data_IF_682443281202
#
_entry.id   IF_682443281202
#
_cell.length_a   1.000
_cell.length_b   1.000
_cell.length_c   1.000
_cell.angle_alpha   90.00
_cell.angle_beta   90.00
_cell.angle_gamma   90.00
#
_symmetry.space_group_name_H-M   'P 1'
#
loop_
_entity.id
_entity.type
_entity.pdbx_description
1 polymer ?
#
# COMPACT_ATOMS: atom_id res chain seq x y z
N UNK A 1 -4.20 -7.13 25.21
CA UNK A 1 -2.99 -7.05 24.35
C UNK A 1 -2.53 -8.46 25.09
N UNK A 2 -2.99 -9.70 23.82
CA UNK A 2 -2.34 -10.70 23.84
C UNK A 2 -1.48 -10.77 22.73
N UNK A 3 -0.36 -10.57 23.10
CA UNK A 3 1.10 -11.31 22.44
C UNK A 3 0.78 -12.88 22.35
N UNK A 4 0.53 -13.06 21.28
CA UNK A 4 0.13 -14.52 20.65
C UNK A 4 1.55 -14.81 19.68
N UNK A 5 2.66 -15.86 20.53
CA UNK A 5 3.54 -16.12 20.25
C UNK A 5 2.98 -17.57 19.14
N UNK A 6 3.24 -17.83 18.20
CA UNK A 6 3.37 -19.10 17.68
C UNK A 6 4.35 -19.33 17.05
N UNK A 7 4.78 -20.24 18.12
CA UNK A 7 5.80 -21.64 18.10
C UNK A 7 5.75 -22.67 17.54
N UNK A 8 5.76 -22.72 16.50
CA UNK A 8 5.45 -23.88 15.50
C UNK A 8 7.59 -24.90 15.55
N UNK A 9 7.52 -25.47 15.78
CA UNK A 9 9.02 -26.74 16.27
C UNK A 9 9.76 -26.16 15.34
N UNK A 10 10.01 -25.23 14.63
CA UNK A 10 10.37 -24.92 13.32
C UNK A 10 10.60 -23.39 12.78
N UNK A 11 9.52 -22.22 13.15
CA UNK A 11 9.85 -20.89 13.52
C UNK A 11 9.63 -20.23 14.30
N UNK A 12 10.35 -19.30 14.85
CA UNK A 12 9.81 -18.71 16.04
C UNK A 12 8.89 -17.09 15.68
N UNK A 13 7.86 -17.21 15.26
CA UNK A 13 6.85 -15.55 14.85
C UNK A 13 6.58 -14.72 16.18
N UNK A 14 6.91 -13.75 15.95
CA UNK A 14 5.90 -12.86 16.94
C UNK A 14 4.61 -12.04 16.46
N UNK A 15 3.69 -12.12 16.96
CA UNK A 15 2.49 -11.83 16.63
C UNK A 15 2.22 -11.20 17.90
N UNK A 16 2.27 -9.42 18.05
CA UNK A 16 1.93 -8.18 18.75
C UNK A 16 0.89 -7.65 17.96
N UNK A 17 -0.32 -7.95 18.42
CA UNK A 17 -1.56 -7.07 17.85
C UNK A 17 -1.57 -6.91 16.15
N UNK A 18 -1.28 -6.17 15.05
CA UNK A 18 -0.96 -6.10 14.21
C UNK A 18 0.12 -6.11 13.43
N UNK A 19 1.53 -6.41 14.62
CA UNK A 19 2.94 -6.77 14.02
C UNK A 19 2.90 -8.30 13.92
N UNK A 20 3.53 -8.66 13.10
CA UNK A 20 4.25 -9.93 12.57
C UNK A 20 6.21 -9.86 12.40
N UNK A 21 6.74 -10.59 13.41
CA UNK A 21 8.23 -10.18 14.04
C UNK A 21 8.45 -11.61 13.23
N UNK A 22 9.65 -11.91 12.41
CA UNK A 22 10.29 -13.23 11.60
C UNK A 22 11.88 -12.77 11.90
N UNK A 23 12.33 -11.98 12.87
CA UNK A 23 14.19 -11.57 12.90
C UNK A 23 14.68 -12.41 13.83
N UNK A 24 13.92 -13.85 14.54
CA UNK A 24 14.32 -14.35 15.92
C UNK A 24 14.21 -16.43 14.99
N UNK A 25 14.09 -16.14 13.70
CA UNK A 25 14.35 -17.39 13.12
C UNK A 25 15.77 -17.85 12.55
N UNK A 26 16.31 -19.32 13.06
CA UNK A 26 17.32 -19.64 12.54
C UNK A 26 18.09 -19.67 11.55
N UNK A 27 18.97 -19.05 11.05
CA UNK A 27 19.56 -19.08 10.06
C UNK A 27 19.76 -20.31 9.04
N UNK A 28 20.10 -21.63 9.31
CA UNK A 28 20.55 -22.71 8.77
C UNK A 28 20.08 -24.34 8.43
N UNK A 29 18.87 -24.49 9.43
CA UNK A 29 18.07 -25.80 9.74
C UNK A 29 16.39 -25.88 8.47
N UNK A 30 15.82 -24.83 7.45
CA UNK A 30 15.21 -25.23 7.37
C UNK A 30 14.73 -24.97 5.71
N UNK A 31 13.77 -25.44 5.33
CA UNK A 31 13.11 -25.26 3.79
C UNK A 31 12.47 -23.91 3.64
N UNK A 32 12.89 -23.16 2.64
CA UNK A 32 11.60 -21.69 2.62
C UNK A 32 10.85 -22.21 2.23
N UNK A 33 9.57 -21.65 3.01
CA UNK A 33 8.51 -21.46 3.17
C UNK A 33 7.82 -20.04 2.38
N UNK A 34 7.27 -19.87 1.79
CA UNK A 34 6.26 -18.75 0.99
C UNK A 34 5.25 -18.56 2.35
N UNK A 35 5.53 -17.42 2.44
CA UNK A 35 3.37 -16.59 3.41
C UNK A 35 2.90 -16.15 2.43
N UNK A 36 1.91 -15.52 3.16
CA UNK A 36 1.19 -15.14 2.17
C UNK A 36 0.53 -14.11 3.88
N UNK A 37 0.38 -12.58 3.48
CA UNK A 37 -0.69 -11.92 4.31
C UNK A 37 -1.17 -11.57 3.80
N UNK A 38 -2.69 -11.17 4.24
CA UNK A 38 -3.91 -10.25 3.73
C UNK A 38 -4.73 -9.62 4.45
N UNK A 39 -4.59 -8.71 4.33
CA UNK A 39 -5.39 -7.30 5.25
C UNK A 39 -6.86 -7.54 4.69
N UNK A 40 -8.05 -7.46 5.72
CA UNK A 40 -9.36 -7.11 5.42
C UNK A 40 -9.83 -5.83 4.94
N UNK A 41 -11.06 -5.82 4.86
CA UNK A 41 -10.97 -4.28 4.47
C UNK A 41 -11.08 -3.57 5.78
N UNK A 42 -10.75 -2.36 6.05
CA UNK A 42 -10.69 -1.62 7.37
C UNK A 42 -9.05 -2.17 8.10
N UNK A 43 -8.58 -2.80 7.46
CA UNK A 43 -7.80 -3.63 8.57
C UNK A 43 -6.38 -2.85 7.82
N UNK A 44 -4.87 -3.00 8.75
CA UNK A 44 -3.42 -3.00 8.55
C UNK A 44 -2.60 -3.66 9.06
N UNK A 45 -1.88 -4.21 8.64
CA UNK A 45 -0.85 -4.76 9.04
C UNK A 45 0.65 -4.61 9.33
N UNK A 46 1.44 -4.45 10.39
CA UNK A 46 3.16 -4.09 9.66
C UNK A 46 3.83 -5.16 10.14
N UNK A 47 4.84 -5.89 9.14
CA UNK A 47 5.41 -7.24 9.59
C UNK A 47 7.33 -6.86 9.42
N UNK A 48 7.88 -7.30 10.12
CA UNK A 48 9.38 -7.16 10.11
C UNK A 48 9.58 -8.45 9.17
N UNK A 49 10.20 -8.11 8.03
CA UNK A 49 10.82 -9.69 6.89
C UNK A 49 12.29 -9.81 7.97
N UNK A 50 12.47 -11.21 7.26
CA UNK A 50 13.85 -11.96 8.44
C UNK A 50 15.18 -11.11 7.74
N UNK A 51 14.76 -10.42 6.91
CA UNK A 51 16.31 -9.27 6.61
C UNK A 51 16.18 -8.36 7.50
N UNK A 52 15.19 -7.93 8.43
CA UNK A 52 14.64 -6.69 9.47
C UNK A 52 14.15 -5.67 8.27
N UNK A 53 13.72 -6.08 7.19
CA UNK A 53 13.00 -4.84 6.12
C UNK A 53 11.55 -4.95 6.94
N UNK A 54 10.95 -3.27 7.37
CA UNK A 54 9.74 -3.10 7.35
C UNK A 54 8.95 -3.23 6.42
N UNK A 55 7.73 -3.58 6.59
CA UNK A 55 6.42 -3.50 5.65
C UNK A 55 5.28 -3.08 5.88
N UNK A 56 4.50 -2.14 6.33
CA UNK A 56 3.10 -1.52 6.38
C UNK A 56 2.45 -2.12 4.83
N UNK A 57 1.23 -2.96 5.48
CA UNK A 57 0.17 -3.05 4.34
C UNK A 57 -1.12 -2.44 4.57
N UNK A 58 -1.79 -2.07 3.61
CA UNK A 58 -2.74 -1.26 3.34
C UNK A 58 -3.83 -2.24 3.89
N UNK A 59 -5.22 -1.63 3.76
CA UNK A 59 -6.34 -1.89 3.82
C UNK A 59 -6.81 -3.42 2.01
N UNK A 60 -7.05 -4.24 2.24
CA UNK A 60 -7.60 -5.04 1.18
C UNK A 60 -6.34 -5.70 0.42
N UNK A 61 -5.17 -5.89 0.91
CA UNK A 61 -3.84 -5.92 0.45
C UNK A 61 -3.60 -7.09 0.61
N UNK A 62 -2.29 -7.87 -0.40
CA UNK A 62 -1.93 -9.17 0.09
C UNK A 62 -0.13 -8.97 -0.40
N UNK A 63 0.85 -9.31 0.82
CA UNK A 63 1.88 -9.53 0.28
C UNK A 63 1.92 -11.43 0.64
N UNK A 64 2.82 -11.80 -0.53
CA UNK A 64 3.57 -12.78 -0.62
C UNK A 64 5.05 -12.74 -0.57
N UNK A 65 5.84 -13.55 0.50
CA UNK A 65 7.01 -13.75 1.09
C UNK A 65 7.43 -14.66 1.28
N UNK A 66 9.14 -14.82 1.15
CA UNK A 66 9.42 -16.08 1.68
C UNK A 66 9.87 -15.50 3.55
N UNK A 67 10.16 -17.20 4.16
CA UNK A 67 10.33 -16.97 5.66
C UNK A 67 11.29 -16.09 5.87
N UNK A 68 12.17 -16.70 5.09
CA UNK A 68 13.92 -15.93 4.86
C UNK A 68 14.37 -16.08 3.27
N UNK A 69 15.69 -14.93 3.36
CA UNK A 69 15.54 -14.73 1.73
C UNK A 69 17.02 -15.18 1.64
N UNK A 70 16.93 -16.71 0.80
CA UNK A 70 18.02 -17.03 0.28
C UNK A 70 18.59 -16.94 -1.16
N UNK A 71 19.67 -17.17 -1.18
CA UNK A 71 20.49 -16.73 -2.27
C UNK A 71 20.73 -15.15 -2.22
N UNK A 72 20.76 -14.52 -3.92
CA UNK A 72 21.35 -13.26 -4.37
C UNK A 72 20.70 -12.01 -4.19
N UNK A 73 19.35 -12.33 -4.07
CA UNK A 73 17.81 -11.29 -4.10
C UNK A 73 17.02 -11.60 -2.80
N UNK A 74 15.91 -10.64 -2.30
CA UNK A 74 15.38 -10.20 -1.99
C UNK A 74 13.75 -10.04 -2.16
N UNK A 75 12.99 -11.08 -2.78
CA UNK A 75 12.36 -11.14 -3.38
C UNK A 75 10.85 -10.87 -2.54
N UNK A 76 9.61 -10.15 -2.67
CA UNK A 76 8.25 -10.63 -2.75
C UNK A 76 7.38 -10.09 -3.69
N UNK A 77 5.78 -10.65 -3.58
CA UNK A 77 4.85 -10.05 -4.83
C UNK A 77 3.71 -9.61 -3.57
N UNK A 78 3.48 -7.93 -4.21
CA UNK A 78 2.33 -7.22 -3.86
C UNK A 78 1.24 -7.49 -4.82
N UNK A 79 0.07 -7.68 -4.39
CA UNK A 79 -1.31 -6.76 -4.60
C UNK A 79 -1.83 -5.41 -3.97
N UNK A 80 -2.21 -4.76 -3.56
CA UNK A 80 -2.65 -3.59 -3.03
C UNK A 80 -2.04 -2.95 -2.46
N UNK A 81 -2.17 -2.12 -1.56
CA UNK A 81 -1.24 -0.75 -1.58
C UNK A 81 0.00 -1.33 0.44
N UNK A 82 1.33 -1.25 -0.43
CA UNK A 82 1.79 -1.85 0.74
C UNK A 82 3.43 -0.17 0.98
N UNK A 83 3.94 0.39 2.28
CA UNK A 83 4.86 1.06 2.53
C UNK A 83 6.07 0.18 3.10
N UNK A 84 7.27 0.22 2.39
CA UNK A 84 8.48 -0.68 2.64
C UNK A 84 9.57 0.36 2.65
N UNK A 85 10.34 -0.53 4.46
CA UNK A 85 11.49 0.46 4.79
C UNK A 85 12.67 -0.27 4.52
N UNK A 86 13.29 -0.49 3.36
CA UNK A 86 13.76 -1.53 2.85
C UNK A 86 15.65 -1.89 3.99
N UNK A 87 16.30 -2.33 4.38
CA UNK A 87 17.06 -2.51 4.46
C UNK A 87 18.27 -2.51 3.70
N UNK A 88 18.85 -1.72 3.78
CA UNK A 88 20.30 -1.72 3.18
C UNK A 88 21.33 -2.87 3.12
N UNK A 89 21.51 -3.22 1.54
CA UNK A 89 22.24 -4.19 1.42
C UNK A 89 21.93 -4.05 -0.02
N UNK A 90 23.54 -3.49 -0.43
CA UNK A 90 23.84 -3.13 -2.15
C UNK A 90 24.12 -5.11 -2.87
N UNK A 91 24.67 -6.32 -1.92
CA UNK A 91 25.00 -6.95 -2.53
C UNK A 91 23.80 -7.88 -2.90
N UNK A 92 22.70 -8.02 -2.00
CA UNK A 92 21.60 -8.34 -2.27
C UNK A 92 20.33 -7.75 -2.52
N UNK A 93 20.11 -7.32 -3.70
CA UNK A 93 19.09 -6.29 -4.11
C UNK A 93 17.35 -6.31 -3.83
N UNK A 94 16.71 -5.46 -3.36
CA UNK A 94 14.91 -6.17 -2.84
C UNK A 94 14.35 -5.96 -3.60
N UNK A 95 13.66 -6.56 -4.46
CA UNK A 95 12.44 -6.42 -5.26
C UNK A 95 10.86 -6.67 -4.25
N UNK A 96 10.06 -5.90 -5.53
CA UNK A 96 8.62 -5.98 -5.46
C UNK A 96 8.46 -6.37 -6.50
N UNK A 97 7.38 -7.56 -6.77
CA UNK A 97 6.62 -7.79 -7.68
C UNK A 97 5.33 -7.19 -8.22
N UNK A 98 4.92 -6.21 -9.18
CA UNK A 98 3.92 -6.02 -9.36
C UNK A 98 3.31 -6.24 -10.82
N UNK A 99 2.21 -6.71 -10.92
CA UNK A 99 1.96 -7.15 -12.13
C UNK A 99 2.91 -8.02 -13.36
N UNK A 100 3.68 -6.98 -13.94
CA UNK A 100 4.08 -7.33 -15.23
C UNK A 100 5.50 -5.99 -14.58
N UNK A 101 5.91 -5.93 -13.58
CA UNK A 101 6.69 -4.94 -13.26
C UNK A 101 7.16 -5.66 -12.29
N UNK A 102 8.73 -5.24 -12.31
CA UNK A 102 10.01 -5.69 -11.08
C UNK A 102 10.52 -4.10 -10.47
N UNK A 103 10.15 -3.64 -9.07
CA UNK A 103 10.39 -2.45 -8.55
C UNK A 103 12.12 -3.12 -7.60
N UNK A 104 12.64 -2.66 -8.12
CA UNK A 104 14.10 -3.05 -7.25
C UNK A 104 14.29 -1.87 -6.93
N UNK A 105 15.68 -2.07 -5.54
CA UNK A 105 16.17 -1.22 -5.04
C UNK A 105 17.38 -1.89 -3.84
N UNK A 106 18.00 -1.34 -3.08
CA UNK A 106 19.03 -1.20 -2.49
C UNK A 106 18.95 -0.87 -1.25
N UNK A 107 17.80 -0.06 -0.30
CA UNK A 107 18.08 0.32 0.74
C UNK A 107 17.19 1.96 0.64
N UNK A 108 15.11 1.34 0.76
CA UNK A 108 15.06 2.76 0.18
C UNK A 108 13.81 2.56 0.95
N UNK A 109 12.96 3.95 1.13
CA UNK A 109 11.98 3.87 1.53
C UNK A 109 10.86 4.58 0.46
N UNK A 110 9.64 3.20 0.42
CA UNK A 110 8.72 4.06 -0.79
C UNK A 110 7.73 3.54 -0.58
N UNK A 111 6.29 4.22 -1.03
CA UNK A 111 5.23 3.37 -1.34
C UNK A 111 4.69 2.51 -2.74
N UNK A 112 3.96 1.57 -2.91
CA UNK A 112 3.90 0.82 -4.13
C UNK A 112 1.75 0.94 -3.42
N UNK A 113 1.04 1.37 -4.40
CA UNK A 113 -0.51 1.25 -5.02
C UNK A 113 -0.68 0.44 -5.92
N UNK A 114 -1.34 -0.89 -5.92
CA UNK A 114 -0.94 -2.07 -6.84
C UNK A 114 -2.65 -2.55 -6.72
N UNK A 115 -3.90 -2.32 -6.29
CA UNK A 115 -5.08 -2.86 -6.13
C UNK A 115 -5.23 -3.13 -8.04
N UNK A 116 -5.83 -4.57 -7.96
CA UNK A 116 -5.56 -5.02 -9.45
C UNK A 116 -7.07 -4.61 -9.54
N UNK A 117 -8.42 -3.89 -8.73
CA UNK A 117 -9.64 -3.08 -9.20
C UNK A 117 -9.42 -1.47 -9.73
N UNK A 118 -7.76 -0.97 -9.76
CA UNK A 118 -7.28 0.28 -10.29
C UNK A 118 -7.22 0.41 -11.25
N UNK A 119 -7.50 0.93 -12.41
CA UNK A 119 -7.03 1.67 -13.62
C UNK A 119 -5.73 1.46 -14.09
N UNK A 120 -4.95 2.13 -12.64
CA UNK A 120 -3.56 2.17 -12.31
C UNK A 120 -3.22 1.94 -11.00
N UNK A 121 -1.10 1.50 -11.56
CA UNK A 121 -0.81 1.10 -10.29
C UNK A 121 0.41 2.38 -10.08
N UNK A 122 0.94 2.40 -9.18
CA UNK A 122 1.96 3.58 -8.70
C UNK A 122 3.10 3.12 -7.17
N UNK A 123 3.96 3.94 -7.85
CA UNK A 123 5.20 3.41 -7.00
C UNK A 123 5.87 5.08 -6.94
N UNK A 124 5.81 6.02 -5.43
CA UNK A 124 6.37 6.94 -4.63
C UNK A 124 7.51 6.35 -4.10
N UNK A 125 8.41 7.48 -4.68
CA UNK A 125 9.91 7.29 -3.62
C UNK A 125 9.85 8.33 -2.89
N UNK A 126 10.62 7.79 -1.37
CA UNK A 126 10.58 8.77 -0.72
C UNK A 126 12.21 9.12 -0.47
N UNK A 127 12.73 7.75 0.12
CA UNK A 127 13.88 8.03 -0.13
C UNK A 127 15.17 6.91 -0.85
N UNK A 128 16.13 7.46 -1.14
CA UNK A 128 17.24 6.66 -1.74
C UNK A 128 16.92 6.31 -3.35
N UNK A 129 16.52 5.42 -4.10
CA UNK A 129 16.67 4.97 -5.68
C UNK A 129 15.69 3.64 -5.61
N UNK A 130 14.98 3.85 -6.52
CA UNK A 130 13.84 2.92 -7.03
C UNK A 130 14.42 2.55 -8.70
N UNK A 131 14.40 1.43 -8.93
CA UNK A 131 14.56 0.76 -10.22
C UNK A 131 13.25 0.17 -11.08
N UNK A 132 12.72 1.15 -11.56
CA UNK A 132 11.43 -0.33 -12.04
C UNK A 132 11.52 -0.75 -13.50
N UNK A 133 11.57 -2.14 -14.02
CA UNK A 133 11.76 -2.90 -15.09
C UNK A 133 9.98 -3.40 -14.95
N UNK A 134 10.07 -3.28 -16.81
CA UNK A 134 9.25 -4.28 -17.03
C UNK A 134 9.42 -5.31 -17.66
N UNK A 135 9.18 -6.93 -16.90
CA UNK A 135 9.64 -7.79 -17.38
C UNK A 135 9.43 -8.75 -18.89
N UNK A 136 8.90 -8.04 -19.19
CA UNK A 136 8.24 -8.02 -21.04
C UNK A 136 9.31 -7.16 -21.89
N UNK A 137 9.31 -6.20 -21.77
CA UNK A 137 10.25 -5.20 -22.68
C UNK A 137 11.49 -5.05 -22.37
N UNK A 138 11.52 -5.07 -20.66
CA UNK A 138 12.76 -4.89 -20.86
C UNK A 138 13.16 -3.68 -19.97
N UNK A 139 12.34 -2.96 -20.77
CA UNK A 139 12.75 -1.06 -20.42
C UNK A 139 12.31 -0.69 -19.01
N UNK A 140 13.60 -0.14 -18.50
CA UNK A 140 13.42 0.21 -16.90
C UNK A 140 13.37 1.96 -16.86
N UNK A 141 12.97 2.16 -15.63
CA UNK A 141 12.96 3.80 -15.37
C UNK A 141 13.46 3.88 -13.95
N UNK A 142 14.09 5.03 -13.94
CA UNK A 142 14.88 5.02 -12.71
C UNK A 142 13.89 6.23 -12.21
N UNK A 143 13.49 6.17 -10.47
CA UNK A 143 13.17 7.40 -10.00
C UNK A 143 13.86 7.95 -9.13
N UNK A 144 13.64 9.08 -8.99
CA UNK A 144 14.45 9.94 -7.89
C UNK A 144 13.51 10.17 -6.24
N UNK A 145 13.91 10.42 -5.21
CA UNK A 145 12.78 10.69 -3.71
C UNK A 145 12.10 12.01 -4.57
N UNK A 146 10.92 12.19 -4.01
CA UNK A 146 10.23 13.20 -4.47
C UNK A 146 9.41 12.91 -5.92
N UNK A 147 9.36 11.92 -6.35
CA UNK A 147 8.78 11.60 -7.99
C UNK A 147 7.99 9.99 -7.92
N UNK A 148 7.24 10.05 -8.10
CA UNK A 148 6.43 9.20 -8.37
C UNK A 148 6.05 8.84 -9.52
N UNK A 149 5.77 7.54 -10.17
CA UNK A 149 5.92 6.42 -11.44
C UNK A 149 4.55 6.29 -11.63
N UNK A 150 3.48 6.60 -12.55
CA UNK A 150 1.71 6.16 -12.32
C UNK A 150 2.28 5.25 -13.84
N UNK A 151 1.72 3.66 -13.37
CA UNK A 151 1.15 3.32 -14.73
C UNK A 151 0.22 3.11 -14.99
N UNK A 152 -0.45 3.08 -16.63
CA UNK A 152 -1.68 3.04 -17.21
C UNK A 152 -1.70 1.36 -17.25
N UNK A 153 -2.51 0.74 -16.60
CA UNK A 153 -2.99 -0.92 -17.13
C UNK A 153 -3.34 -1.09 -18.30
N UNK A 154 -4.07 -0.59 -19.08
CA UNK A 154 -4.43 -0.57 -20.19
C UNK A 154 -3.65 -0.28 -21.30
N UNK A 155 -2.94 0.89 -21.03
CA UNK A 155 -1.93 1.29 -22.10
C UNK A 155 -0.38 0.26 -21.88
N UNK A 156 -0.15 0.55 -20.75
CA UNK A 156 1.33 -0.06 -20.08
C UNK A 156 2.00 1.50 -19.75
N UNK A 157 1.64 2.76 -20.57
CA UNK A 157 2.39 3.56 -20.40
C UNK A 157 2.94 3.83 -18.76
N UNK A 158 3.99 4.52 -19.17
CA UNK A 158 4.56 5.03 -16.96
C UNK A 158 4.98 6.35 -17.51
N UNK A 159 3.93 7.30 -16.56
CA UNK A 159 4.13 8.57 -16.49
C UNK A 159 4.95 9.35 -15.01
N UNK A 160 6.08 9.86 -15.03
CA UNK A 160 7.02 9.66 -13.99
C UNK A 160 6.81 11.47 -13.88
N UNK A 161 6.22 11.83 -12.38
CA UNK A 161 5.60 13.03 -11.81
C UNK A 161 6.07 13.69 -10.22
N UNK A 162 6.89 14.87 -10.03
CA UNK A 162 6.85 15.13 -8.84
C UNK A 162 5.86 15.27 -7.92
N UNK A 163 5.70 14.69 -6.66
CA UNK A 163 4.72 14.47 -5.47
C UNK A 163 5.19 15.28 -4.19
N UNK A 164 4.23 15.53 -3.65
CA UNK A 164 4.73 15.54 -2.27
C UNK A 164 4.26 14.00 -1.64
N UNK A 165 5.17 13.56 -1.15
CA UNK A 165 5.61 12.45 -0.70
C UNK A 165 4.32 11.81 0.35
N UNK A 166 4.40 13.05 1.03
CA UNK A 166 3.12 12.87 2.21
C UNK A 166 1.78 12.69 1.82
N UNK A 167 1.37 12.54 0.80
CA UNK A 167 -0.15 12.30 -0.10
C UNK A 167 -0.08 10.89 0.04
N UNK A 168 0.77 10.04 -0.23
CA UNK A 168 1.07 8.86 -0.62
C UNK A 168 1.31 8.26 0.62
N UNK A 169 2.11 8.43 1.64
CA UNK A 169 2.36 8.18 3.08
C UNK A 169 1.86 8.12 4.27
N UNK A 170 1.04 9.46 3.92
CA UNK A 170 0.31 9.64 5.42
C UNK A 170 -0.87 8.80 6.06
N UNK A 171 -1.22 7.61 5.27
CA UNK A 171 -1.87 6.66 5.55
C UNK A 171 -1.43 5.51 6.75
N UNK A 172 0.41 5.47 6.88
CA UNK A 172 0.52 4.55 7.66
C UNK A 172 0.93 5.86 9.31
N UNK A 173 0.27 6.56 9.21
CA UNK A 173 0.14 7.89 10.75
C UNK A 173 -1.60 7.67 10.72
N UNK A 174 -1.81 7.07 9.82
CA UNK A 174 -3.72 6.96 10.52
C UNK A 174 -4.31 7.68 9.70
N UNK A 175 -3.28 8.76 8.63
CA UNK A 175 -4.08 9.72 8.13
C UNK A 175 -4.67 9.40 6.45
N UNK A 176 -5.96 10.38 6.11
CA UNK A 176 -6.03 10.76 4.80
C UNK A 176 -5.76 12.03 4.33
N UNK A 177 -5.32 11.86 3.47
CA UNK A 177 -4.49 13.37 2.79
C UNK A 177 -4.84 13.68 0.99
N UNK A 178 -5.89 14.51 1.38
CA UNK A 178 -6.17 14.55 -0.05
C UNK A 178 -5.70 16.07 -0.73
N UNK A 179 -5.56 15.94 -1.98
CA UNK A 179 -4.76 17.20 -2.69
C UNK A 179 -5.21 17.27 -4.63
N UNK A 180 -6.14 18.09 -4.05
CA UNK A 180 -7.03 17.89 -5.63
C UNK A 180 -7.79 16.45 -6.08
N UNK A 181 -8.22 15.91 -5.16
CA UNK A 181 -7.90 14.22 -5.24
C UNK A 181 -9.68 14.32 -5.94
N UNK A 182 -10.27 14.01 -6.25
CA UNK A 182 -11.52 13.65 -7.21
C UNK A 182 -12.73 13.05 -6.24
N UNK A 183 -13.77 13.19 -5.82
CA UNK A 183 -14.72 12.72 -5.07
C UNK A 183 -14.68 11.01 -5.47
N UNK A 184 -14.84 10.31 -6.48
CA UNK A 184 -14.34 9.33 -6.87
C UNK A 184 -13.37 8.47 -6.76
N UNK A 185 -12.32 9.21 -6.57
CA UNK A 185 -10.82 8.53 -6.36
C UNK A 185 -10.84 8.12 -4.30
N UNK A 186 -11.49 9.46 -3.91
CA UNK A 186 -11.43 9.46 -2.30
C UNK A 186 -12.32 8.47 -1.82
N UNK A 187 -13.79 8.19 -2.69
CA UNK A 187 -14.61 7.21 -2.00
C UNK A 187 -13.84 5.73 -2.67
N UNK A 188 -13.12 5.66 -3.47
CA UNK A 188 -12.74 4.34 -3.75
C UNK A 188 -11.71 3.87 -2.74
N UNK A 189 -10.50 4.91 -2.31
CA UNK A 189 -10.39 5.24 -0.74
C UNK A 189 -10.75 4.53 0.26
N UNK A 190 -11.98 5.28 0.50
CA UNK A 190 -12.51 4.90 1.85
C UNK A 190 -13.64 3.49 1.25
N UNK A 191 -13.97 3.23 0.71
CA UNK A 191 -14.73 1.98 0.53
C UNK A 191 -13.62 0.62 0.78
N UNK A 192 -12.24 0.71 0.92
CA UNK A 192 -11.37 -0.69 1.07
C UNK A 192 -11.83 -0.01 2.52
N UNK A 193 -11.73 1.21 2.96
CA UNK A 193 -11.64 1.25 4.72
C UNK A 193 -12.89 0.77 5.57
N UNK A 194 -14.44 1.27 4.75
CA UNK A 194 -15.41 1.44 5.55
C UNK A 194 -16.38 0.36 4.96
N UNK A 195 -16.10 -0.09 3.85
CA UNK A 195 -16.95 -1.34 3.38
C UNK A 195 -18.02 -0.87 3.31
N UNK A 196 -18.39 -0.14 2.22
CA UNK A 196 -19.66 0.78 1.51
C UNK A 196 -19.37 0.81 0.16
N UNK A 197 -20.76 1.12 -0.43
CA UNK A 197 -21.22 0.82 -1.62
C UNK A 197 -21.04 2.44 -1.63
N UNK A 198 -21.01 3.13 -3.16
CA UNK A 198 -21.13 4.41 -2.93
C UNK A 198 -22.00 4.34 -4.81
N UNK A 199 -22.98 5.73 -4.33
CA UNK A 199 -23.78 5.66 -5.61
C UNK A 199 -23.79 7.43 -5.90
N UNK A 200 -23.60 7.49 -6.82
CA UNK A 200 -23.45 8.90 -7.60
C UNK A 200 -24.91 9.53 -8.35
N UNK A 201 -25.19 10.21 -7.85
CA UNK A 201 -26.49 10.85 -8.70
C UNK A 201 -26.13 11.42 -9.41
N UNK A 202 -24.80 12.10 -9.94
CA UNK A 202 -24.44 12.63 -11.75
C UNK A 202 -22.97 12.38 -11.64
N UNK A 203 -22.53 12.24 -13.10
CA UNK A 203 -21.12 12.73 -13.41
C UNK A 203 -20.51 13.89 -12.68
N UNK A 204 -20.98 14.79 -12.39
CA UNK A 204 -20.66 16.46 -12.27
C UNK A 204 -19.41 15.80 -10.65
N UNK A 205 -20.72 15.40 -9.82
CA UNK A 205 -20.30 14.90 -8.06
C UNK A 205 -19.27 14.13 -8.27
N UNK A 206 -18.82 13.10 -9.19
CA UNK A 206 -17.60 12.43 -9.33
C UNK A 206 -16.45 13.06 -9.22
N UNK A 207 -16.59 14.52 -10.52
CA UNK A 207 -15.55 14.99 -10.72
C UNK A 207 -15.12 16.42 -9.75
N UNK A 208 -16.44 16.37 -8.84
CA UNK A 208 -15.80 17.20 -8.21
C UNK A 208 -14.18 17.16 -7.18
N UNK A 209 -13.49 17.84 -6.57
CA UNK A 209 -12.47 17.64 -6.30
C UNK A 209 -12.18 18.21 -4.56
N UNK A 210 -11.31 17.86 -3.46
CA UNK A 210 -11.09 17.85 -2.66
C UNK A 210 -10.15 18.29 -2.24
N UNK A 211 -9.57 19.01 -1.08
CA UNK A 211 -8.11 18.91 -0.63
C UNK A 211 -8.16 19.17 1.03
N UNK A 212 -7.76 18.31 1.60
CA UNK A 212 -7.96 18.12 3.09
C UNK A 212 -6.86 17.30 3.61
N UNK A 213 -7.38 17.10 4.84
CA UNK A 213 -6.59 15.71 5.81
C UNK A 213 -8.01 15.39 6.45
N UNK A 214 -7.67 13.95 6.53
CA UNK A 214 -8.97 13.15 7.47
C UNK A 214 -8.66 12.59 8.16
N UNK A 215 -8.66 12.47 9.80
CA UNK A 215 -8.48 11.30 10.35
C UNK A 215 -8.79 9.81 9.74
N UNK A 216 -8.40 8.79 10.01
CA UNK A 216 -8.05 7.42 9.24
C UNK A 216 -9.61 6.73 10.00
N UNK A 217 -9.30 6.23 11.67
CA UNK A 217 -9.76 5.31 11.95
C UNK A 217 -10.91 5.98 13.12
N UNK A 218 -11.36 7.23 12.79
CA UNK A 218 -13.00 7.76 13.06
C UNK A 218 -13.94 6.66 12.41
N UNK A 219 -14.98 7.05 12.65
CA UNK A 219 -16.25 6.81 12.15
C UNK A 219 -16.76 7.28 11.03
N UNK A 220 -17.25 6.67 10.17
CA UNK A 220 -17.57 6.86 8.66
C UNK A 220 -18.57 8.47 8.46
N UNK A 221 -19.28 8.55 9.29
CA UNK A 221 -20.08 9.73 9.38
C UNK A 221 -19.42 10.93 10.03
N UNK A 222 -18.58 10.40 11.12
CA UNK A 222 -17.27 12.13 11.04
C UNK A 222 -16.76 12.52 10.20
N UNK A 223 -16.41 11.04 9.27
CA UNK A 223 -15.75 12.27 7.98
C UNK A 223 -16.51 12.56 6.43
N UNK A 224 -17.75 11.83 6.59
CA UNK A 224 -19.25 12.83 5.49
C UNK A 224 -19.40 13.80 6.34
N UNK A 225 -19.27 14.35 7.41
CA UNK A 225 -19.80 15.24 8.24
C UNK A 225 -18.75 16.40 8.01
N UNK A 226 -17.56 16.64 8.20
CA UNK A 226 -16.06 16.89 7.61
C UNK A 226 -16.05 17.17 6.28
N UNK A 227 -16.59 16.47 5.57
CA UNK A 227 -16.28 16.88 4.25
C UNK A 227 -17.71 18.03 3.71
N UNK A 228 -18.79 17.56 4.10
CA UNK A 228 -19.79 18.48 3.86
C UNK A 228 -19.91 19.56 4.18
N UNK A 229 -19.07 20.03 5.39
CA UNK A 229 -18.86 21.21 6.05
C UNK A 229 -17.88 22.26 5.05
N UNK A 230 -17.10 21.52 4.18
CA UNK A 230 -16.38 22.10 3.63
C UNK A 230 -16.14 21.95 2.03
N UNK A 231 -17.70 21.95 1.79
CA UNK A 231 -17.78 21.74 -0.10
C UNK A 231 -19.27 21.88 -0.29
N UNK A 232 -19.59 21.88 -1.58
CA UNK A 232 -21.00 22.12 -1.63
C UNK A 232 -22.09 20.42 -1.32
N UNK A 233 -21.07 19.34 -1.57
CA UNK A 233 -21.67 18.10 -1.77
C UNK A 233 -22.71 17.47 -0.33
N UNK A 234 -23.25 16.71 -0.92
CA UNK A 234 -24.22 16.20 0.42
C UNK A 234 -24.65 14.55 0.33
N UNK A 235 -24.42 13.98 1.46
CA UNK A 235 -24.06 12.76 1.76
C UNK A 235 -25.18 12.38 2.71
N UNK A 236 -25.95 11.01 1.62
CA UNK A 236 -27.13 10.60 2.10
C UNK A 236 -26.48 9.07 2.69
N UNK A 237 -26.68 8.48 3.89
CA UNK A 237 -26.41 7.40 4.29
C UNK A 237 -27.45 6.35 4.16
N UNK A 238 -27.56 4.53 3.92
CA UNK A 238 -28.29 4.29 3.87
C UNK A 238 -27.81 2.78 3.93
N UNK A 239 -27.74 2.10 5.36
CA UNK A 239 -26.63 1.11 5.59
C UNK A 239 -25.50 1.46 4.97
N UNK A 240 -24.75 0.37 4.20
CA UNK A 240 -23.65 0.26 3.52
C UNK A 240 -23.47 1.47 2.28
N UNK A 241 -24.91 1.73 1.79
CA UNK A 241 -24.76 2.70 0.69
C UNK A 241 -24.44 4.32 1.29
N UNK A 242 -23.65 4.52 0.55
CA UNK A 242 -23.56 6.40 0.63
C UNK A 242 -24.15 6.68 -0.88
N UNK A 243 -25.35 7.66 -0.86
CA UNK A 243 -25.52 8.24 -2.16
C UNK A 243 -25.06 10.17 -1.82
N UNK A 244 -24.13 10.23 -2.99
CA UNK A 244 -23.47 11.48 -2.88
C UNK A 244 -24.21 12.72 -4.12
N UNK A 245 -24.65 13.21 -3.73
CA UNK A 245 -25.30 14.66 -4.18
C UNK A 245 -24.88 16.04 -4.57
#
# INVERSE_FOLDING_TARGET
DMQKTLESEQEKVVIAGNTVDYTGSDENSMPVSQHLIRTPCGGEYSLTLADGTKVWLNAMSELKYPTRFNGNTRCVELKGEAFFEVKPDAQRPFYVKIDNYEVKVLGTSFNVKAYDDDDSWATTLCIGKVEMTDVHTRESIELLPGRQAVCDRQTGNVEVKEVDTELFTAWIRGEFRFDNTSVEEIFTILQRWYHIDVFYTNDAVRREVFTGKLPRFENLQVILDLMENVSPLHFERKGNTIFIQ
#
